data_IF_876632144593
#
_entry.id   IF_876632144593
#
_cell.length_a   1.000
_cell.length_b   1.000
_cell.length_c   1.000
_cell.angle_alpha   90.00
_cell.angle_beta   90.00
_cell.angle_gamma   90.00
#
_symmetry.space_group_name_H-M   'P 1'
#
loop_
_entity.id
_entity.type
_entity.pdbx_description
1 polymer ?
#
# COMPACT_ATOMS: atom_id res chain seq x y z
N UNK A 1 2.60 -22.75 -15.78
CA UNK A 1 1.35 -22.56 -15.64
C UNK A 1 0.35 -23.20 -14.44
N UNK A 2 0.64 -22.86 -13.61
CA UNK A 2 0.09 -23.16 -12.19
C UNK A 2 -1.49 -22.75 -12.65
N UNK A 3 -2.48 -23.54 -12.11
CA UNK A 3 -3.43 -23.45 -12.36
C UNK A 3 -3.96 -23.61 -10.84
N UNK A 4 -4.39 -21.84 -10.27
CA UNK A 4 -4.77 -21.78 -8.72
C UNK A 4 -5.77 -21.78 -8.67
N UNK A 5 -6.26 -22.97 -8.11
CA UNK A 5 -8.20 -23.20 -7.87
C UNK A 5 -8.00 -23.38 -6.27
N UNK A 6 -8.11 -22.23 -5.56
CA UNK A 6 -8.24 -21.87 -4.27
C UNK A 6 -9.34 -22.08 -4.29
N UNK A 7 -10.41 -23.44 -3.73
CA UNK A 7 -11.48 -23.52 -3.21
C UNK A 7 -11.40 -22.76 -2.11
N UNK A 8 -12.10 -21.66 -1.16
CA UNK A 8 -12.27 -21.14 -0.06
C UNK A 8 -12.79 -22.10 0.71
N UNK A 9 -12.72 -23.34 1.53
CA UNK A 9 -13.41 -23.71 2.62
C UNK A 9 -13.38 -23.11 4.01
N UNK A 10 -14.01 -21.73 4.18
CA UNK A 10 -13.79 -20.95 5.28
C UNK A 10 -14.88 -22.01 6.68
N UNK A 11 -14.05 -22.62 7.66
CA UNK A 11 -14.04 -22.79 8.92
C UNK A 11 -13.41 -21.26 9.51
N UNK A 12 -14.57 -20.33 10.10
CA UNK A 12 -13.67 -19.62 10.88
C UNK A 12 -14.02 -19.58 12.33
N UNK A 13 -13.02 -19.41 13.29
CA UNK A 13 -13.44 -18.97 14.72
C UNK A 13 -13.18 -17.74 14.77
N UNK A 14 -13.88 -17.14 15.03
CA UNK A 14 -14.32 -15.52 15.43
C UNK A 14 -12.68 -15.29 16.82
N UNK A 15 -11.90 -14.62 16.85
CA UNK A 15 -11.33 -14.66 18.44
C UNK A 15 -10.78 -13.21 18.13
N UNK A 16 -11.55 -11.96 19.28
CA UNK A 16 -11.85 -10.98 19.03
C UNK A 16 -10.85 -10.16 19.94
N UNK A 17 -10.11 -9.32 18.88
CA UNK A 17 -8.65 -8.63 19.38
C UNK A 17 -9.37 -7.06 20.28
N UNK A 18 -8.76 -6.66 20.99
CA UNK A 18 -9.27 -5.71 22.08
C UNK A 18 -8.41 -4.98 22.02
N UNK A 19 -8.27 -3.54 21.60
CA UNK A 19 -7.49 -2.34 21.64
C UNK A 19 -7.23 -1.75 22.50
N UNK A 20 -6.46 -1.79 23.77
CA UNK A 20 -5.75 -1.19 24.77
C UNK A 20 -6.14 0.47 24.76
N UNK A 21 -6.34 1.11 25.75
CA UNK A 21 -6.93 2.58 25.77
C UNK A 21 -5.36 3.33 26.16
N UNK A 22 -4.78 3.69 25.44
CA UNK A 22 -3.39 4.37 25.83
C UNK A 22 -3.50 5.80 26.41
N UNK A 23 -4.50 5.87 27.57
CA UNK A 23 -4.51 7.21 28.04
C UNK A 23 -3.11 8.01 28.74
N UNK A 24 -2.00 7.44 29.00
CA UNK A 24 -1.25 8.00 29.58
C UNK A 24 0.87 7.67 29.94
N UNK A 25 0.63 6.49 28.86
CA UNK A 25 2.22 6.35 28.51
C UNK A 25 2.62 6.55 27.09
N UNK A 26 3.36 7.14 27.43
CA UNK A 26 4.16 8.25 26.22
C UNK A 26 5.57 6.86 26.21
N UNK A 27 5.95 6.06 25.40
CA UNK A 27 6.95 5.49 24.87
C UNK A 27 8.15 6.41 24.13
N UNK A 28 8.99 6.64 24.56
CA UNK A 28 9.74 7.60 24.22
C UNK A 28 11.70 6.50 23.52
N UNK A 29 11.57 5.68 23.88
CA UNK A 29 13.04 4.67 23.76
C UNK A 29 12.51 3.73 23.27
N UNK A 30 13.05 2.91 22.80
CA UNK A 30 13.29 0.98 21.97
C UNK A 30 12.79 0.21 23.34
N UNK A 31 13.95 0.22 24.66
CA UNK A 31 13.21 -0.34 25.86
C UNK A 31 12.15 -0.33 26.40
N UNK A 32 11.47 1.11 26.04
CA UNK A 32 10.17 1.16 26.88
C UNK A 32 9.15 0.28 25.67
N UNK A 33 9.34 0.47 24.69
CA UNK A 33 8.42 -0.51 23.69
C UNK A 33 8.32 -1.42 24.01
N UNK A 34 9.87 -2.25 24.02
CA UNK A 34 10.07 -3.66 24.49
C UNK A 34 9.43 -3.92 25.93
N UNK A 35 9.70 -2.92 27.08
CA UNK A 35 8.98 -3.07 28.11
C UNK A 35 7.32 -3.50 28.13
N UNK A 36 6.64 -2.67 26.94
CA UNK A 36 5.44 -2.30 27.31
C UNK A 36 4.93 -3.55 26.32
N UNK A 37 5.39 -3.70 25.48
CA UNK A 37 4.92 -4.89 24.89
C UNK A 37 5.34 -6.69 25.82
N UNK A 38 6.25 -6.35 26.74
CA UNK A 38 6.51 -7.77 27.49
C UNK A 38 5.48 -7.24 28.63
N UNK A 39 4.59 -6.35 29.04
CA UNK A 39 3.74 -6.37 30.28
C UNK A 39 2.76 -6.32 29.19
N UNK A 40 1.75 -6.04 28.03
CA UNK A 40 0.99 -5.94 28.05
C UNK A 40 0.67 -7.15 27.04
N UNK A 41 1.02 -7.60 26.21
CA UNK A 41 1.15 -8.99 25.28
C UNK A 41 2.41 -10.35 25.43
N UNK A 42 3.40 -10.29 26.54
CA UNK A 42 3.66 -11.15 26.81
C UNK A 42 4.92 -11.60 25.79
N UNK A 43 5.03 -10.48 24.99
CA UNK A 43 5.81 -10.66 23.61
C UNK A 43 7.08 -10.00 24.03
N UNK A 44 8.00 -10.31 23.41
CA UNK A 44 9.52 -9.70 23.00
C UNK A 44 9.96 -9.34 21.84
N UNK A 45 8.83 -9.39 20.72
CA UNK A 45 9.29 -8.96 19.47
C UNK A 45 8.46 -7.92 18.79
N UNK A 46 8.91 -6.47 18.70
CA UNK A 46 8.84 -5.19 18.49
C UNK A 46 9.66 -4.65 17.64
N UNK A 47 8.90 -3.34 17.09
CA UNK A 47 9.08 -3.16 16.06
C UNK A 47 9.39 -1.24 16.54
N UNK A 48 10.40 -0.51 16.81
CA UNK A 48 10.39 0.80 16.98
C UNK A 48 11.08 1.36 16.00
N UNK A 49 9.96 2.57 16.01
CA UNK A 49 10.87 3.61 14.45
C UNK A 49 10.61 5.17 15.18
N UNK A 50 11.60 5.90 14.72
CA UNK A 50 11.21 7.86 14.89
C UNK A 50 10.90 8.16 13.51
N UNK A 51 10.00 8.91 13.04
CA UNK A 51 9.83 9.52 12.24
C UNK A 51 9.18 11.15 12.54
N UNK A 52 10.54 12.06 12.14
CA UNK A 52 10.44 13.55 12.53
C UNK A 52 9.64 13.39 14.00
N UNK A 53 10.53 13.15 14.45
CA UNK A 53 9.82 13.66 16.34
C UNK A 53 8.65 12.75 16.38
N UNK A 54 7.99 11.57 16.01
CA UNK A 54 7.39 11.05 16.07
C UNK A 54 7.72 9.67 16.14
N UNK A 55 7.35 8.97 17.83
CA UNK A 55 7.63 8.09 17.81
C UNK A 55 6.43 6.41 17.77
N UNK A 56 7.20 5.70 16.98
CA UNK A 56 6.53 4.49 16.88
C UNK A 56 6.22 3.17 17.43
N UNK A 57 5.61 2.31 17.89
CA UNK A 57 6.18 1.58 18.53
C UNK A 57 4.69 0.29 18.08
N UNK A 58 5.24 -1.26 17.99
CA UNK A 58 4.35 -2.19 17.52
C UNK A 58 5.07 -3.43 17.90
N UNK A 59 3.97 -3.73 18.89
CA UNK A 59 4.60 -5.11 19.14
C UNK A 59 4.10 -6.25 18.21
N UNK A 60 4.90 -7.44 17.80
CA UNK A 60 4.64 -8.59 17.28
C UNK A 60 4.24 -9.72 18.12
N UNK A 61 2.67 -10.05 17.87
CA UNK A 61 2.16 -11.27 18.53
C UNK A 61 2.11 -12.39 17.63
N UNK A 62 1.71 -13.38 18.10
CA UNK A 62 1.21 -14.71 17.20
C UNK A 62 -0.60 -14.74 16.14
N UNK A 63 -1.17 -13.24 16.74
CA UNK A 63 -2.07 -12.64 15.86
C UNK A 63 -2.38 -11.49 14.97
N UNK A 64 -0.82 -11.15 14.30
CA UNK A 64 -0.68 -9.73 13.94
C UNK A 64 0.47 -8.99 15.02
N UNK A 65 0.26 -7.80 14.11
CA UNK A 65 1.18 -6.88 14.78
C UNK A 65 -0.02 -5.71 15.12
N UNK A 66 0.43 -5.90 16.69
CA UNK A 66 -0.28 -4.85 17.49
C UNK A 66 0.46 -3.72 17.79
N UNK A 67 -0.35 -2.19 17.10
CA UNK A 67 0.17 -0.90 17.03
C UNK A 67 0.02 -0.75 18.40
N UNK A 68 0.52 -0.09 19.31
CA UNK A 68 1.01 0.50 21.13
C UNK A 68 1.67 1.98 20.90
N UNK A 69 0.67 2.38 21.26
CA UNK A 69 0.15 3.99 21.57
C UNK A 69 1.83 5.35 20.75
N UNK A 70 1.40 5.76 19.92
CA UNK A 70 1.67 7.08 19.17
C UNK A 70 2.09 7.93 19.88
N UNK A 71 2.82 9.30 20.01
CA UNK A 71 3.29 9.47 20.54
C UNK A 71 3.22 10.87 19.29
N UNK A 72 2.44 12.09 19.52
CA UNK A 72 2.46 13.16 18.51
C UNK A 72 3.57 14.47 19.75
N UNK A 73 4.30 14.62 18.90
CA UNK A 73 5.02 15.68 20.05
C UNK A 73 3.88 17.22 19.96
N UNK A 74 2.76 17.37 20.68
CA UNK A 74 2.43 18.77 20.66
C UNK A 74 2.72 19.46 21.97
N UNK A 75 3.69 19.98 21.40
CA UNK A 75 4.43 21.30 22.63
C UNK A 75 3.07 22.17 22.90
N UNK A 76 2.67 22.12 24.61
CA UNK A 76 1.60 23.30 24.82
C UNK A 76 2.49 23.63 25.82
N UNK A 77 2.30 24.76 25.68
CA UNK A 77 3.10 26.20 26.54
C UNK A 77 2.13 26.26 27.09
N UNK A 78 2.15 26.08 28.63
CA UNK A 78 1.62 26.87 29.48
C UNK A 78 2.79 27.93 30.64
N UNK A 79 2.58 28.91 30.63
CA UNK A 79 3.34 29.86 31.22
C UNK A 79 3.30 30.34 32.54
N UNK A 80 4.60 30.16 33.12
CA UNK A 80 4.67 30.50 34.46
C UNK A 80 7.00 30.60 34.65
N UNK A 81 6.96 31.98 34.77
CA UNK A 81 8.72 31.69 34.97
C UNK A 81 9.68 31.65 34.29
N UNK A 82 10.21 33.02 33.50
CA UNK A 82 11.47 32.97 33.09
C UNK A 82 12.77 32.12 33.41
N UNK A 83 12.99 31.17 32.30
CA UNK A 83 14.44 30.17 31.68
C UNK A 83 13.63 30.29 30.49
N UNK A 84 15.08 31.03 29.87
CA UNK A 84 14.93 31.41 28.30
C UNK A 84 15.88 30.17 27.62
N UNK A 85 15.44 28.86 27.28
CA UNK A 85 16.37 27.82 26.47
C UNK A 85 16.35 28.58 25.24
N UNK A 86 17.44 28.88 24.68
CA UNK A 86 17.66 28.99 23.11
C UNK A 86 17.59 27.54 22.56
N UNK A 87 16.30 26.94 22.06
CA UNK A 87 16.42 25.79 21.54
C UNK A 87 16.68 26.26 19.89
N UNK A 88 17.47 25.66 19.31
CA UNK A 88 18.44 26.12 17.79
C UNK A 88 17.63 25.15 17.10
N UNK A 89 16.33 25.40 16.64
CA UNK A 89 15.88 24.57 15.39
C UNK A 89 16.63 24.60 14.34
N UNK A 90 17.51 23.44 13.87
CA UNK A 90 18.53 23.41 12.69
C UNK A 90 17.24 22.90 11.62
N UNK A 91 16.94 24.07 11.01
CA UNK A 91 16.01 23.51 9.98
C UNK A 91 16.69 22.57 8.75
N UNK A 92 17.10 21.20 8.23
CA UNK A 92 17.88 21.25 6.95
C UNK A 92 16.69 21.12 6.24
N UNK A 93 17.06 21.99 5.24
CA UNK A 93 16.14 22.18 3.94
C UNK A 93 16.28 21.16 2.99
N UNK A 94 15.78 20.44 2.92
CA UNK A 94 15.67 19.32 1.83
C UNK A 94 15.72 19.84 0.49
N UNK A 95 16.94 19.70 -0.30
CA UNK A 95 17.50 20.00 -1.53
C UNK A 95 17.26 18.62 -2.38
N UNK A 96 16.16 18.73 -3.38
CA UNK A 96 15.89 17.50 -4.56
C UNK A 96 17.44 17.29 -5.24
N UNK A 97 17.19 16.48 -5.80
CA UNK A 97 18.64 16.07 -6.45
C UNK A 97 18.20 16.20 -7.87
N UNK A 98 19.28 17.00 -8.25
CA UNK A 98 18.85 17.60 -10.14
C UNK A 98 19.27 16.46 -10.88
N UNK A 99 18.91 16.45 -11.76
CA UNK A 99 19.04 15.28 -12.99
C UNK A 99 20.42 14.90 -13.39
N UNK A 100 21.45 15.61 -13.18
CA UNK A 100 23.01 15.04 -13.44
C UNK A 100 23.15 14.66 -12.18
N UNK A 101 22.98 15.08 -11.13
CA UNK A 101 22.53 13.97 -9.81
C UNK A 101 21.99 12.60 -9.64
N UNK A 102 21.30 12.67 -10.13
CA UNK A 102 20.70 11.04 -10.49
C UNK A 102 21.56 10.45 -11.33
N UNK A 103 21.73 10.87 -12.77
CA UNK A 103 22.59 10.36 -13.47
C UNK A 103 24.31 9.93 -12.82
N UNK A 104 24.81 10.72 -12.46
CA UNK A 104 25.93 10.71 -12.22
C UNK A 104 26.10 9.25 -11.16
N UNK A 105 24.74 9.53 -10.34
CA UNK A 105 25.10 8.09 -9.06
C UNK A 105 24.54 6.86 -9.55
N UNK A 106 23.49 7.25 -9.93
CA UNK A 106 22.87 5.68 -10.86
C UNK A 106 23.86 5.22 -11.87
N UNK A 107 25.04 5.52 -12.00
CA UNK A 107 25.69 5.58 -13.05
C UNK A 107 26.85 4.48 -12.82
N UNK A 108 27.43 5.40 -11.52
CA UNK A 108 28.37 4.78 -10.72
C UNK A 108 27.79 3.68 -10.02
N UNK A 109 26.51 2.85 -9.54
CA UNK A 109 26.20 1.82 -8.92
C UNK A 109 25.50 0.86 -9.83
N UNK A 110 24.84 1.19 -11.24
CA UNK A 110 24.64 0.39 -11.95
C UNK A 110 25.85 -0.32 -13.01
N UNK A 111 26.94 0.50 -12.97
CA UNK A 111 27.99 0.69 -13.75
C UNK A 111 28.02 0.80 -15.20
N UNK A 112 29.13 0.95 -15.86
CA UNK A 112 29.32 1.11 -17.19
C UNK A 112 28.05 0.86 -18.29
N UNK A 113 27.72 0.14 -18.10
CA UNK A 113 27.01 -0.65 -19.27
C UNK A 113 24.97 -0.23 -19.11
N UNK A 114 24.80 0.51 -18.18
CA UNK A 114 23.36 1.58 -17.35
C UNK A 114 23.83 2.61 -18.24
N UNK A 115 24.61 2.99 -18.29
CA UNK A 115 24.94 4.29 -18.65
C UNK A 115 24.32 5.42 -19.11
N UNK A 116 23.39 4.23 -20.71
CA UNK A 116 22.60 5.42 -21.74
C UNK A 116 21.12 5.41 -21.18
N UNK A 117 20.65 4.17 -20.50
CA UNK A 117 19.57 3.86 -19.86
C UNK A 117 19.46 4.79 -18.93
N UNK A 118 20.13 5.27 -18.00
CA UNK A 118 20.41 5.96 -16.99
C UNK A 118 20.44 7.49 -17.63
N UNK A 119 21.22 7.79 -18.74
CA UNK A 119 21.12 9.45 -19.52
C UNK A 119 19.94 9.53 -20.09
N UNK A 120 19.17 8.43 -20.23
CA UNK A 120 17.51 8.43 -21.17
C UNK A 120 16.82 9.22 -20.28
N UNK A 121 16.63 8.30 -19.35
CA UNK A 121 15.75 8.07 -17.88
C UNK A 121 15.42 9.37 -17.59
N UNK A 122 17.38 9.17 -16.19
CA UNK A 122 17.13 10.90 -15.80
C UNK A 122 16.90 11.76 -16.26
N UNK A 123 15.51 12.47 -17.19
CA UNK A 123 15.43 13.95 -17.62
C UNK A 123 15.65 14.88 -16.48
N UNK A 124 15.76 16.47 -16.95
CA UNK A 124 15.12 17.44 -16.07
C UNK A 124 13.92 17.41 -15.90
N UNK A 125 13.03 16.99 -16.66
CA UNK A 125 11.50 16.70 -16.30
C UNK A 125 11.35 15.81 -15.38
N UNK A 126 11.77 15.48 -15.45
CA UNK A 126 12.41 13.53 -14.31
C UNK A 126 12.38 14.09 -12.83
N UNK A 127 13.43 14.56 -12.99
CA UNK A 127 14.29 15.52 -11.65
C UNK A 127 13.56 16.30 -11.03
N UNK A 128 12.44 17.39 -12.02
CA UNK A 128 11.30 18.13 -11.38
C UNK A 128 10.23 17.90 -10.98
N UNK A 129 9.76 16.51 -11.71
CA UNK A 129 8.54 15.78 -11.61
C UNK A 129 8.81 15.34 -9.90
N UNK A 130 9.64 14.65 -9.57
CA UNK A 130 10.16 13.67 -8.59
C UNK A 130 10.49 14.25 -7.41
N UNK A 131 10.98 15.97 -7.75
CA UNK A 131 10.91 16.68 -6.64
C UNK A 131 9.65 17.38 -5.99
N UNK A 132 8.76 17.59 -7.30
CA UNK A 132 7.68 18.33 -6.94
C UNK A 132 6.64 17.08 -6.19
N UNK A 133 6.41 15.12 -6.55
CA UNK A 133 6.34 14.50 -5.72
C UNK A 133 6.34 14.67 -4.48
N UNK A 134 7.52 14.24 -4.38
CA UNK A 134 8.23 14.77 -2.78
C UNK A 134 7.76 15.58 -2.20
N UNK A 135 7.82 17.10 -2.29
CA UNK A 135 7.25 17.77 -1.54
C UNK A 135 5.93 18.22 -1.34
N UNK A 136 4.92 17.34 -2.42
CA UNK A 136 3.48 17.32 -2.16
C UNK A 136 3.13 15.48 -1.45
N UNK A 137 3.82 14.99 -0.96
CA UNK A 137 3.31 13.32 -0.78
C UNK A 137 2.27 13.19 0.29
N UNK A 138 1.57 12.54 -0.52
CA UNK A 138 0.21 12.75 0.22
C UNK A 138 0.55 11.95 1.69
N UNK A 139 -0.60 12.02 2.53
CA UNK A 139 -0.62 11.30 4.03
C UNK A 139 -1.24 9.83 3.28
N UNK A 140 -0.99 8.22 3.97
CA UNK A 140 -1.68 6.75 3.51
C UNK A 140 -3.26 7.02 3.35
N UNK A 141 -3.75 7.99 4.33
CA UNK A 141 -4.97 8.32 4.39
C UNK A 141 -5.71 8.65 3.47
N UNK A 142 -4.87 9.72 2.29
CA UNK A 142 -5.31 10.33 1.44
C UNK A 142 -5.18 9.29 -0.01
N UNK A 143 -4.39 8.44 0.14
CA UNK A 143 -3.77 7.43 -1.16
C UNK A 143 -5.18 6.47 -1.90
N UNK A 144 -6.24 6.33 -1.46
CA UNK A 144 -7.65 6.20 -1.69
C UNK A 144 -8.87 7.12 -1.90
N UNK A 145 -8.57 8.23 -1.53
CA UNK A 145 -9.62 9.08 -1.94
C UNK A 145 -9.48 9.28 -3.37
N UNK A 146 -11.12 9.57 -3.94
CA UNK A 146 -10.93 9.88 -4.95
C UNK A 146 -10.90 11.21 -6.14
N UNK A 147 -10.23 11.95 -5.24
CA UNK A 147 -9.52 13.33 -5.62
C UNK A 147 -7.77 12.79 -6.18
N UNK A 148 -7.43 12.20 -4.91
CA UNK A 148 -5.91 11.94 -4.92
C UNK A 148 -5.70 11.16 -6.03
N UNK A 149 -6.53 10.02 -6.09
CA UNK A 149 -6.86 8.94 -7.65
C UNK A 149 -6.56 9.53 -8.74
N UNK A 150 -8.06 10.85 -8.80
CA UNK A 150 -7.96 11.47 -10.21
C UNK A 150 -6.49 11.88 -10.15
N UNK A 151 -6.22 12.73 -9.00
CA UNK A 151 -4.78 13.54 -9.36
C UNK A 151 -3.07 12.75 -9.83
N UNK A 152 -3.42 12.07 -9.12
CA UNK A 152 -1.94 10.98 -9.27
C UNK A 152 -2.03 10.17 -10.41
N UNK A 153 -3.47 9.34 -10.84
CA UNK A 153 -3.67 8.57 -11.75
C UNK A 153 -3.61 9.12 -13.25
N UNK A 154 -3.78 10.63 -13.56
CA UNK A 154 -3.91 11.50 -14.54
C UNK A 154 -2.35 12.65 -14.60
N UNK A 155 -1.65 12.35 -13.61
CA UNK A 155 -0.59 13.35 -13.63
C UNK A 155 0.07 13.08 -14.40
N UNK A 156 0.72 14.21 -15.40
CA UNK A 156 1.59 13.67 -16.58
C UNK A 156 2.71 13.40 -15.64
N UNK A 157 3.69 13.97 -14.64
CA UNK A 157 4.25 14.23 -13.60
C UNK A 157 4.83 12.89 -13.20
N UNK A 158 3.85 11.96 -12.89
CA UNK A 158 3.60 10.54 -12.22
C UNK A 158 3.85 9.83 -13.63
N UNK A 159 3.26 10.27 -14.60
CA UNK A 159 3.87 9.62 -16.10
C UNK A 159 5.32 9.82 -15.92
N UNK A 160 5.56 10.73 -15.90
CA UNK A 160 7.21 10.69 -16.61
C UNK A 160 8.18 9.91 -15.26
N UNK A 161 7.93 10.37 -14.39
CA UNK A 161 8.56 9.60 -13.09
C UNK A 161 8.55 7.67 -13.46
N UNK A 162 7.16 7.32 -13.93
CA UNK A 162 7.02 6.09 -14.10
C UNK A 162 7.77 5.41 -15.76
N UNK A 163 7.98 6.49 -16.56
CA UNK A 163 8.14 6.49 -17.95
C UNK A 163 10.05 5.89 -17.87
N UNK A 164 10.31 6.85 -16.69
CA UNK A 164 12.26 6.60 -16.39
C UNK A 164 12.05 5.79 -15.99
N UNK A 165 11.21 5.14 -14.63
CA UNK A 165 11.58 3.60 -14.42
C UNK A 165 11.41 2.57 -15.53
N UNK A 166 10.60 2.85 -16.32
CA UNK A 166 10.50 1.62 -17.05
C UNK A 166 11.44 1.72 -18.02
N UNK A 167 12.08 2.40 -18.69
CA UNK A 167 13.00 2.54 -19.24
C UNK A 167 14.37 2.03 -18.70
N UNK A 168 14.61 2.14 -17.25
CA UNK A 168 15.78 1.30 -16.59
C UNK A 168 15.31 0.04 -16.30
N UNK A 169 14.03 -0.46 -16.11
CA UNK A 169 13.97 -2.15 -16.23
C UNK A 169 13.76 -2.35 -17.48
N UNK A 170 13.19 -2.34 -18.64
CA UNK A 170 13.14 -2.59 -19.80
C UNK A 170 15.26 -2.98 -20.46
N UNK A 171 16.11 -1.95 -19.61
CA UNK A 171 17.43 -2.25 -19.92
C UNK A 171 18.36 -3.00 -19.33
N UNK A 172 17.36 -3.41 -18.07
CA UNK A 172 17.94 -4.36 -17.12
C UNK A 172 18.65 -3.41 -16.03
N UNK A 173 18.21 -2.20 -15.46
CA UNK A 173 19.33 -1.29 -14.93
C UNK A 173 19.03 -1.01 -13.82
N UNK A 174 17.85 -2.00 -13.36
CA UNK A 174 17.56 -1.88 -11.88
C UNK A 174 17.85 -2.49 -11.09
N UNK A 175 18.45 -2.39 -9.72
CA UNK A 175 18.87 -3.11 -8.61
C UNK A 175 18.20 -4.30 -8.69
N UNK A 176 18.55 -5.14 -8.24
CA UNK A 176 17.77 -5.91 -7.36
C UNK A 176 17.29 -5.80 -6.00
N UNK A 177 15.97 -6.39 -5.54
CA UNK A 177 15.56 -5.90 -4.13
C UNK A 177 16.96 -5.84 -3.10
N UNK A 178 17.61 -7.71 -3.07
CA UNK A 178 18.75 -7.62 -2.40
C UNK A 178 19.77 -6.59 -2.32
N UNK A 179 19.83 -6.19 -3.81
CA UNK A 179 21.16 -5.34 -3.77
C UNK A 179 20.42 -4.02 -3.18
N UNK A 180 19.24 -3.49 -3.38
CA UNK A 180 18.58 -2.14 -2.95
C UNK A 180 18.56 -1.85 -1.81
N UNK A 181 18.12 -3.06 -0.85
CA UNK A 181 18.20 -3.30 0.65
C UNK A 181 19.79 -2.68 1.20
N UNK A 182 20.88 -3.06 0.48
CA UNK A 182 22.33 -2.77 1.25
C UNK A 182 22.13 -0.71 1.16
N UNK A 183 21.28 -0.45 0.71
CA UNK A 183 21.38 1.11 0.29
C UNK A 183 20.60 2.01 1.32
N UNK A 184 19.17 1.43 1.45
CA UNK A 184 18.34 1.46 2.14
C UNK A 184 18.77 2.95 3.27
N UNK A 185 18.37 3.84 3.44
CA UNK A 185 18.84 5.22 4.28
C UNK A 185 20.31 5.16 3.84
N UNK A 186 21.08 4.73 3.29
CA UNK A 186 22.19 5.64 3.39
C UNK A 186 22.67 6.36 1.98
N UNK A 187 21.49 6.34 1.06
CA UNK A 187 21.54 7.09 -0.73
C UNK A 187 20.18 7.47 -0.71
N UNK A 188 19.71 8.68 -0.39
CA UNK A 188 18.44 9.44 -0.56
C UNK A 188 18.10 9.48 -1.99
N UNK A 189 19.35 9.68 -2.98
CA UNK A 189 18.77 9.14 -4.81
C UNK A 189 18.06 7.74 -5.03
N UNK A 190 18.87 6.61 -4.12
CA UNK A 190 18.29 5.64 -4.59
C UNK A 190 17.19 4.45 -3.75
N UNK A 191 16.75 5.66 -2.54
CA UNK A 191 15.97 4.95 -2.04
C UNK A 191 14.62 5.98 -2.80
N UNK A 192 14.75 7.09 -3.24
CA UNK A 192 13.61 7.45 -3.75
C UNK A 192 13.29 6.83 -5.05
N UNK A 193 14.22 6.20 -6.06
CA UNK A 193 14.29 5.59 -7.59
C UNK A 193 13.55 4.23 -6.90
N UNK A 194 13.96 3.48 -6.04
CA UNK A 194 12.93 2.35 -5.05
C UNK A 194 11.61 2.78 -4.60
N UNK A 195 11.33 3.80 -4.20
CA UNK A 195 10.37 4.47 -3.77
C UNK A 195 9.13 4.40 -4.90
N UNK A 196 9.89 4.91 -5.72
CA UNK A 196 8.61 4.93 -7.48
C UNK A 196 8.76 4.10 -7.93
N UNK A 197 9.66 2.83 -7.79
CA UNK A 197 9.29 1.85 -8.39
C UNK A 197 8.47 1.01 -7.64
N UNK A 198 8.39 1.30 -6.27
CA UNK A 198 7.13 0.22 -5.50
C UNK A 198 5.89 0.99 -5.24
N UNK A 199 5.97 2.32 -5.67
CA UNK A 199 4.70 3.18 -6.08
C UNK A 199 4.13 2.81 -7.25
N UNK A 200 4.95 2.47 -8.62
CA UNK A 200 4.55 2.28 -9.66
C UNK A 200 3.73 0.62 -9.61
N UNK A 201 4.09 0.14 -8.94
CA UNK A 201 3.74 -1.25 -9.10
C UNK A 201 1.83 -0.97 -8.07
N UNK A 202 2.23 -0.37 -6.93
CA UNK A 202 0.89 -0.04 -6.32
C UNK A 202 -0.13 0.43 -6.72
N UNK A 203 0.24 1.67 -7.68
CA UNK A 203 -0.56 2.77 -8.45
C UNK A 203 -0.86 2.30 -9.57
N UNK A 204 -0.49 0.56 -10.27
CA UNK A 204 -1.32 0.41 -11.34
C UNK A 204 -2.24 -0.01 -10.98
N UNK A 205 -2.05 -1.21 -9.86
CA UNK A 205 -3.63 -1.97 -8.88
C UNK A 205 -4.52 -0.70 -8.78
N UNK A 206 -4.53 0.58 -8.07
CA UNK A 206 -5.12 1.42 -7.47
C UNK A 206 -5.92 2.25 -8.60
N UNK A 207 -5.15 2.94 -9.63
CA UNK A 207 -5.44 3.37 -11.09
C UNK A 207 -6.51 2.41 -12.08
N UNK A 208 -6.23 1.08 -11.69
CA UNK A 208 -7.13 0.35 -13.02
C UNK A 208 -8.53 0.91 -12.27
N UNK A 209 -9.21 0.51 -13.74
CA UNK A 209 -10.60 1.30 -13.36
C UNK A 209 -12.07 0.06 -13.72
N UNK A 210 -12.63 0.43 -13.01
CA UNK A 210 -13.88 -0.65 -13.18
C UNK A 210 -14.54 -0.37 -14.15
N UNK A 211 -14.61 -1.93 -14.70
CA UNK A 211 -15.33 -1.89 -16.66
C UNK A 211 -16.78 -1.36 -16.30
N UNK A 212 -17.51 -1.50 -14.84
CA UNK A 212 -18.61 -1.31 -14.43
C UNK A 212 -18.81 0.59 -14.47
N UNK A 213 -18.33 0.86 -13.48
CA UNK A 213 -18.13 2.46 -13.29
C UNK A 213 -17.71 3.47 -13.45
N UNK A 214 -16.12 2.79 -14.25
CA UNK A 214 -15.16 3.31 -14.00
C UNK A 214 -14.84 4.19 -13.42
N UNK A 215 -14.97 4.21 -11.81
CA UNK A 215 -14.51 4.27 -10.83
C UNK A 215 -12.73 3.43 -10.46
N UNK A 216 -11.87 4.35 -9.84
CA UNK A 216 -10.62 3.92 -9.37
C UNK A 216 -10.65 2.40 -8.22
N UNK A 217 -10.17 1.66 -8.29
CA UNK A 217 -10.04 0.23 -7.67
C UNK A 217 -9.39 0.78 -6.47
N UNK A 218 -8.43 1.49 -6.33
CA UNK A 218 -8.00 2.18 -5.42
C UNK A 218 -8.85 2.38 -3.78
N UNK A 219 -9.96 3.09 -4.15
CA UNK A 219 -11.39 2.85 -3.75
C UNK A 219 -12.29 2.02 -2.68
N UNK A 220 -11.72 0.65 -3.71
CA UNK A 220 -12.23 -0.66 -3.06
C UNK A 220 -10.93 -1.05 -1.84
N UNK A 221 -9.67 -0.41 -1.68
CA UNK A 221 -8.87 -1.00 -0.86
C UNK A 221 -9.02 -0.66 0.67
N UNK A 222 -10.19 0.99 0.53
CA UNK A 222 -10.45 1.58 1.70
C UNK A 222 -11.14 1.06 2.53
N UNK A 223 -12.23 0.08 1.14
CA UNK A 223 -13.01 -0.50 1.38
C UNK A 223 -12.80 -1.79 2.93
N UNK A 224 -12.20 -2.43 1.88
CA UNK A 224 -10.91 -3.55 2.75
C UNK A 224 -10.82 -3.00 4.05
N UNK A 225 -10.28 -1.96 4.10
CA UNK A 225 -9.47 -1.36 5.42
C UNK A 225 -10.59 -1.40 6.18
N UNK A 226 -11.42 -0.57 5.90
CA UNK A 226 -13.15 -0.15 6.89
C UNK A 226 -12.99 -1.37 7.76
N UNK A 227 -13.63 -2.42 6.83
CA UNK A 227 -14.00 -3.85 7.17
C UNK A 227 -13.32 -4.47 8.37
N UNK A 228 -11.60 -4.66 8.22
CA UNK A 228 -11.00 -4.78 9.35
C UNK A 228 -11.10 -4.07 10.14
N UNK A 229 -10.75 -3.11 10.16
CA UNK A 229 -10.73 -2.46 11.73
C UNK A 229 -11.94 -2.00 12.43
N UNK A 230 -13.61 -1.77 11.39
CA UNK A 230 -14.71 -1.88 12.21
C UNK A 230 -15.57 -2.37 11.59
N UNK A 231 -15.32 -3.75 11.70
CA UNK A 231 -16.40 -4.82 11.33
C UNK A 231 -17.94 -4.31 11.70
N UNK A 232 -17.94 -4.10 12.74
CA UNK A 232 -19.05 -4.24 13.85
C UNK A 232 -19.61 -3.11 12.71
N UNK A 233 -19.36 -1.91 12.14
CA UNK A 233 -20.43 -0.82 11.38
C UNK A 233 -20.12 -0.99 10.16
N UNK A 234 -19.65 -1.95 9.32
CA UNK A 234 -19.61 -2.50 8.04
C UNK A 234 -20.93 -3.05 7.75
N UNK A 235 -22.14 -2.24 7.57
CA UNK A 235 -23.09 -2.76 7.10
C UNK A 235 -23.24 -2.89 5.54
N UNK A 236 -24.56 -3.01 4.88
CA UNK A 236 -25.26 -3.49 3.59
C UNK A 236 -24.50 -2.46 2.63
N UNK A 237 -24.66 -0.65 2.85
CA UNK A 237 -24.30 0.02 2.50
C UNK A 237 -22.78 0.04 1.74
N UNK A 238 -21.40 -0.61 2.56
CA UNK A 238 -20.29 -0.92 2.40
C UNK A 238 -20.28 -1.90 1.62
N UNK A 239 -20.97 -3.06 1.71
CA UNK A 239 -20.95 -4.25 0.91
C UNK A 239 -21.05 -4.08 -0.41
N UNK A 240 -22.79 -2.88 -0.80
CA UNK A 240 -23.12 -2.84 -2.19
C UNK A 240 -22.00 -1.58 -2.53
N UNK A 241 -21.30 -1.13 -2.44
CA UNK A 241 -20.05 -0.22 -2.36
C UNK A 241 -18.98 -1.02 -2.76
N UNK A 242 -18.71 -2.34 -2.28
CA UNK A 242 -17.75 -3.29 -2.81
C UNK A 242 -17.83 -3.61 -4.15
N UNK A 243 -19.10 -4.05 -4.36
CA UNK A 243 -20.09 -4.73 -5.19
C UNK A 243 -19.84 -3.76 -6.69
N UNK A 244 -20.15 -2.55 -6.15
CA UNK A 244 -20.17 -1.38 -7.18
C UNK A 244 -18.94 -1.06 -7.44
N UNK A 245 -18.13 -1.25 -7.08
CA UNK A 245 -16.38 -1.40 -7.79
C UNK A 245 -16.24 -2.91 -8.72
N UNK A 246 -17.48 -3.37 -9.58
CA UNK A 246 -16.86 -4.22 -10.74
C UNK A 246 -15.82 -5.60 -10.17
N UNK A 247 -15.01 -5.84 -10.66
CA UNK A 247 -13.35 -6.70 -10.84
C UNK A 247 -12.97 -6.08 -9.76
N UNK A 248 -12.64 -4.75 -9.40
CA UNK A 248 -11.40 -4.60 -8.80
C UNK A 248 -10.83 -5.32 -7.75
N UNK A 249 -12.26 -5.86 -6.58
CA UNK A 249 -11.82 -6.64 -5.80
C UNK A 249 -10.89 -8.20 -6.26
N UNK A 250 -11.44 -8.65 -7.42
CA UNK A 250 -10.13 -9.59 -7.72
C UNK A 250 -8.88 -9.32 -8.15
N UNK A 251 -8.51 -7.58 -8.97
CA UNK A 251 -7.62 -6.97 -9.21
C UNK A 251 -7.19 -6.91 -7.79
N UNK A 252 -7.15 -6.58 -6.71
CA UNK A 252 -6.47 -6.35 -5.40
C UNK A 252 -6.07 -7.90 -5.02
N UNK A 253 -6.89 -8.90 -5.40
CA UNK A 253 -6.66 -9.94 -4.55
C UNK A 253 -5.14 -10.65 -5.51
N UNK A 254 -5.88 -10.95 -6.56
CA UNK A 254 -4.58 -11.26 -7.21
C UNK A 254 -3.35 -10.24 -7.33
N UNK A 255 -3.52 -9.26 -7.28
CA UNK A 255 -2.33 -8.31 -6.54
C UNK A 255 -1.14 -8.25 -5.61
N UNK A 256 -2.40 -8.73 -4.34
CA UNK A 256 -2.14 -9.21 -2.83
C UNK A 256 -2.00 -10.70 -2.91
N UNK A 257 -1.93 -11.68 -3.68
CA UNK A 257 -1.33 -12.86 -3.63
C UNK A 257 -0.36 -12.52 -4.22
N UNK A 258 0.00 -11.93 -5.08
CA UNK A 258 1.48 -11.89 -6.41
C UNK A 258 2.74 -11.10 -5.48
N UNK A 259 2.33 -9.91 -4.63
CA UNK A 259 2.97 -9.54 -4.03
C UNK A 259 1.91 -8.71 -2.64
N UNK A 260 2.20 -9.15 -1.54
CA UNK A 260 1.39 -8.69 0.31
C UNK A 260 1.74 -6.97 0.04
N UNK A 261 2.68 -6.78 0.34
CA UNK A 261 3.69 -5.54 0.28
C UNK A 261 2.47 -4.14 -0.75
N UNK A 262 2.54 -4.54 -1.93
CA UNK A 262 1.34 -3.41 -2.92
C UNK A 262 0.13 -3.08 -2.19
N UNK A 263 -0.50 -3.94 -0.88
CA UNK A 263 -1.55 -3.54 -0.28
C UNK A 263 -1.50 -2.94 1.12
N UNK A 264 -0.25 -2.85 1.56
CA UNK A 264 -0.15 -1.87 2.78
C UNK A 264 -0.13 0.08 2.57
N UNK A 265 -0.74 0.01 3.62
CA UNK A 265 -1.42 -0.36 4.61
C UNK A 265 -2.61 -0.62 4.96
N UNK A 266 -3.26 -0.68 3.68
CA UNK A 266 -4.95 -1.22 3.52
C UNK A 266 -4.96 -2.54 3.96
N UNK A 267 -4.15 -3.38 3.78
CA UNK A 267 -4.05 -4.83 4.45
C UNK A 267 -2.84 -5.11 4.56
N UNK A 268 -2.36 -5.62 5.75
CA UNK A 268 -0.87 -5.97 6.28
C UNK A 268 -0.04 -6.81 5.66
N UNK A 269 1.01 -7.17 5.16
CA UNK A 269 1.62 -8.56 4.49
C UNK A 269 1.70 -10.01 5.43
N UNK A 270 1.49 -9.57 6.64
CA UNK A 270 1.00 -11.09 7.51
C UNK A 270 -0.55 -11.25 7.59
N UNK A 271 -0.96 -10.61 6.77
CA UNK A 271 -2.52 -11.33 6.68
C UNK A 271 -2.79 -11.66 5.23
N UNK A 272 -3.77 -12.96 5.25
CA UNK A 272 -4.00 -13.52 3.88
C UNK A 272 -4.94 -12.83 3.23
N UNK A 273 -4.65 -12.43 2.29
CA UNK A 273 -5.68 -11.17 1.38
C UNK A 273 -7.10 -11.73 1.01
N UNK A 274 -6.80 -13.19 0.80
CA UNK A 274 -7.81 -14.05 0.53
C UNK A 274 -8.68 -14.59 1.43
N UNK A 275 -8.43 -14.65 2.56
CA UNK A 275 -9.10 -14.89 4.04
C UNK A 275 -9.83 -13.82 4.50
N UNK A 276 -9.20 -12.65 4.15
CA UNK A 276 -9.68 -10.91 4.15
C UNK A 276 -11.04 -11.12 3.12
N UNK A 277 -10.63 -10.86 2.13
CA UNK A 277 -11.78 -11.27 0.92
C UNK A 277 -13.31 -11.88 1.57
N UNK A 278 -12.55 -13.08 2.06
CA UNK A 278 -13.54 -14.21 2.26
C UNK A 278 -14.19 -14.09 3.15
N UNK A 279 -13.91 -13.23 4.24
CA UNK A 279 -14.58 -12.55 5.64
C UNK A 279 -15.39 -11.61 5.33
N UNK A 280 -14.89 -10.77 4.73
CA UNK A 280 -16.03 -9.43 3.57
C UNK A 280 -16.81 -10.06 3.18
N UNK A 281 -16.84 -11.25 2.44
CA UNK A 281 -18.15 -11.81 1.80
C UNK A 281 -19.23 -12.71 2.80
N UNK A 282 -18.14 -13.68 3.83
CA UNK A 282 -19.57 -13.65 4.33
C UNK A 282 -20.14 -13.29 4.99
N UNK A 283 -19.40 -11.89 5.57
CA UNK A 283 -20.06 -10.75 6.18
C UNK A 283 -21.25 -10.10 5.48
N UNK A 284 -20.72 -9.89 4.18
CA UNK A 284 -21.71 -9.11 3.22
C UNK A 284 -23.22 -10.05 2.90
N UNK A 285 -22.47 -11.48 2.73
CA UNK A 285 -24.24 -12.81 3.12
C UNK A 285 -25.14 -12.54 4.13
N UNK A 286 -24.14 -11.85 5.13
CA UNK A 286 -25.04 -12.30 6.30
C UNK A 286 -25.55 -10.62 6.59
N UNK A 287 -25.71 -9.93 5.61
CA UNK A 287 -26.32 -8.68 5.59
C UNK A 287 -27.33 -8.26 4.33
N UNK A 288 -27.88 -9.31 3.56
CA UNK A 288 -27.96 -9.65 2.06
C UNK A 288 -27.72 -9.69 1.26
N UNK A 289 -25.97 -9.20 0.80
CA UNK A 289 -25.56 -8.89 -0.24
C UNK A 289 -24.54 -10.21 -0.62
N UNK A 290 -25.25 -11.09 -1.63
CA UNK A 290 -24.52 -12.25 -2.18
C UNK A 290 -23.73 -11.76 -3.21
N UNK A 291 -23.07 -10.96 -3.74
CA UNK A 291 -22.20 -10.81 -5.24
C UNK A 291 -21.36 -11.07 -5.00
N UNK A 292 -20.29 -10.31 -3.63
CA UNK A 292 -19.26 -9.71 -3.54
C UNK A 292 -18.47 -10.89 -3.95
N UNK A 293 -18.41 -12.32 -3.81
CA UNK A 293 -17.40 -13.16 -4.57
C UNK A 293 -17.75 -13.43 -6.25
N UNK A 294 -18.45 -12.97 -6.57
CA UNK A 294 -18.56 -13.10 -7.84
C UNK A 294 -18.04 -11.15 -8.24
N UNK A 295 -18.09 -10.70 -7.48
CA UNK A 295 -17.00 -9.15 -7.92
C UNK A 295 -15.10 -9.53 -7.93
N UNK A 296 -14.97 -10.45 -7.23
CA UNK A 296 -13.60 -11.53 -6.58
C UNK A 296 -12.90 -11.97 -7.87
N UNK A 297 -14.37 -12.74 -8.54
CA UNK A 297 -14.04 -13.79 -9.53
C UNK A 297 -13.63 -13.46 -10.77
N UNK A 298 -13.35 -12.04 -11.00
CA UNK A 298 -12.66 -11.71 -12.43
C UNK A 298 -11.79 -10.30 -12.27
N UNK A 299 -11.00 -10.08 -13.03
CA UNK A 299 -9.86 -9.10 -12.61
C UNK A 299 -10.14 -7.75 -13.81
N UNK A 300 -10.14 -6.36 -13.26
CA UNK A 300 -10.20 -5.59 -14.28
C UNK A 300 -8.42 -5.45 -14.57
N UNK A 301 -8.20 -4.83 -15.86
CA UNK A 301 -6.58 -5.10 -16.69
C UNK A 301 -6.26 -3.44 -15.30
N UNK A 302 -4.74 -3.88 -15.71
CA UNK A 302 -3.79 -2.72 -14.40
C UNK A 302 -4.00 -1.50 -15.55
N UNK A 303 -3.56 -0.82 -14.53
CA UNK A 303 -3.18 0.47 -15.27
C UNK A 303 -1.84 0.83 -15.50
N UNK A 304 -1.92 1.68 -17.19
CA UNK A 304 -0.77 1.60 -17.73
C UNK A 304 -0.10 3.05 -17.79
N UNK A 305 0.75 3.62 -16.60
CA UNK A 305 0.64 4.93 -16.16
C UNK A 305 2.28 5.40 -16.66
N UNK A 306 2.19 4.99 -18.05
CA UNK A 306 3.47 5.27 -18.77
C UNK A 306 3.07 6.56 -19.79
N UNK A 307 3.35 7.44 -19.76
CA UNK A 307 2.88 8.74 -20.93
C UNK A 307 2.94 8.57 -22.39
N UNK A 308 3.50 7.05 -22.70
CA UNK A 308 3.38 6.69 -23.94
C UNK A 308 2.23 6.02 -24.23
N UNK A 309 0.41 6.61 -23.89
CA UNK A 309 -0.20 6.03 -24.05
C UNK A 309 -1.27 7.05 -24.12
N UNK A 310 -1.38 7.91 -25.11
CA UNK A 310 -2.53 8.63 -25.34
C UNK A 310 -2.91 7.65 -26.15
N UNK A 311 -4.14 7.78 -25.61
CA UNK A 311 -5.63 6.90 -25.83
C UNK A 311 -5.15 5.54 -26.74
N UNK A 312 -6.11 4.25 -26.01
CA UNK A 312 -6.69 3.15 -26.45
C UNK A 312 -7.74 2.70 -25.25
N UNK A 313 -9.12 2.68 -25.42
CA UNK A 313 -10.07 2.44 -24.80
C UNK A 313 -9.55 0.79 -24.54
N UNK A 314 -10.52 0.64 -23.30
CA UNK A 314 -10.63 -0.89 -23.18
C UNK A 314 -10.95 -2.21 -24.21
N UNK A 315 -9.47 -3.27 -23.80
CA UNK A 315 -9.33 -4.28 -24.55
C UNK A 315 -9.83 -5.13 -23.61
N UNK A 316 -10.69 -5.77 -23.54
CA UNK A 316 -11.18 -6.81 -22.38
C UNK A 316 -10.06 -7.54 -22.75
N UNK A 317 -9.06 -8.25 -22.14
CA UNK A 317 -8.29 -8.65 -21.83
C UNK A 317 -8.70 -9.84 -21.22
N UNK A 318 -9.61 -11.01 -22.02
CA UNK A 318 -10.40 -12.18 -21.41
C UNK A 318 -9.20 -12.78 -21.15
N UNK A 319 -8.27 -13.03 -19.66
CA UNK A 319 -7.85 -13.81 -19.43
C UNK A 319 -8.63 -14.73 -18.89
N UNK A 320 -9.47 -15.75 -19.67
CA UNK A 320 -10.42 -17.20 -19.50
C UNK A 320 -9.27 -17.65 -19.52
N UNK A 321 -8.98 -18.26 -18.36
CA UNK A 321 -8.34 -19.61 -18.30
C UNK A 321 -9.21 -19.95 -17.26
N UNK A 322 -10.17 -21.15 -17.24
CA UNK A 322 -11.10 -21.87 -16.67
C UNK A 322 -11.10 -21.83 -15.18
N UNK A 323 -12.06 -21.60 -15.12
CA UNK A 323 -13.00 -21.65 -13.62
C UNK A 323 -14.14 -22.50 -14.54
N UNK A 324 -14.66 -23.86 -14.56
CA UNK A 324 -15.40 -24.76 -15.31
C UNK A 324 -15.73 -25.28 -13.94
N UNK A 325 -16.97 -25.06 -13.76
CA UNK A 325 -17.96 -26.35 -12.90
C UNK A 325 -17.40 -26.80 -11.67
N UNK A 326 -18.06 -26.90 -10.18
CA UNK A 326 -19.09 -27.54 -9.29
C UNK A 326 -19.79 -27.29 -8.71
N UNK A 327 -21.18 -26.78 -9.57
CA UNK A 327 -22.78 -26.91 -8.94
C UNK A 327 -22.72 -28.36 -8.28
N UNK A 328 -22.14 -28.80 -7.13
CA UNK A 328 -23.11 -30.00 -6.42
C UNK A 328 -23.90 -29.33 -5.96
N UNK A 329 -25.71 -29.88 -5.69
CA UNK A 329 -26.37 -30.28 -5.34
C UNK A 329 -26.41 -30.13 -3.85
N UNK A 330 -26.99 -29.62 -2.92
CA UNK A 330 -27.52 -29.77 -1.89
C UNK A 330 -28.92 -29.98 -2.18
N UNK A 331 -29.67 -31.12 -2.39
CA UNK A 331 -30.85 -31.36 -2.23
C UNK A 331 -30.95 -32.87 -2.60
N UNK A 332 -30.52 -33.41 -1.33
CA UNK A 332 -31.00 -34.91 -1.00
C UNK A 332 -31.15 -34.81 0.69
N UNK A 333 -31.62 -34.39 1.69
CA UNK A 333 -32.19 -34.59 2.94
C UNK A 333 -33.69 -34.19 3.57
N UNK A 334 -34.09 -34.78 2.99
CA UNK A 334 -35.31 -34.92 3.50
C UNK A 334 -36.49 -36.10 3.04
N UNK A 335 -35.76 -36.73 3.66
CA UNK A 335 -36.30 -38.33 4.03
C UNK A 335 -35.71 -38.83 5.26
#
# INVERSE_FOLDING_TARGET
MKAISAVCLCLAALVAAVAADCSDSVIETSEECLATCQAQFGVSEYEFSSINGDTFCTCVTAGGDEAVCTTTTTTTTTTTTTTTTTTTTTTTVYTPPTADEFRTRLAELLGAGCVNAVNSSMSTEFATCAATYNAALPTYEDMTTQDYLKEVCQSTCVATIFDSINILTQANCMLSDEDAQQFVGQDDILDQIIAFASLQDRLSVMCARSSVNNKYCGLALDNLKFFRLNNTDYGESHCQTLVKHGNCLGTILMAGEENPLLLEPFVPSNEDISGVVCSVAAHCRAVGVNTVLMSAATTEDLATLSASGTTSSATTTTASAAVALLAVAAAALLA
#
